data_IF_784094318989
#
_entry.id   IF_784094318989
#
_cell.length_a   1.000
_cell.length_b   1.000
_cell.length_c   1.000
_cell.angle_alpha   90.00
_cell.angle_beta   90.00
_cell.angle_gamma   90.00
#
_symmetry.space_group_name_H-M   'P 1'
#
loop_
_entity.id
_entity.type
_entity.pdbx_description
1 polymer ?
#
# COMPACT_ATOMS: atom_id res chain seq x y z
N UNK A 1 1.67 -6.55 16.12
CA UNK A 1 2.65 -7.50 14.85
C UNK A 1 1.47 -7.12 13.76
N UNK A 2 2.30 -6.02 12.69
CA UNK A 2 1.62 -6.03 11.91
C UNK A 2 1.20 -7.53 10.51
N UNK A 3 0.55 -7.21 9.87
CA UNK A 3 0.43 -8.43 9.06
C UNK A 3 1.06 -8.92 8.50
N UNK A 4 1.37 -10.02 7.75
CA UNK A 4 2.54 -9.89 7.09
C UNK A 4 2.66 -9.73 5.35
N UNK A 5 3.11 -9.15 4.70
CA UNK A 5 2.75 -8.84 3.24
C UNK A 5 1.75 -9.49 2.44
N UNK A 6 2.29 -10.72 2.23
CA UNK A 6 2.18 -11.67 1.68
C UNK A 6 0.52 -12.22 1.81
N UNK A 7 0.14 -11.73 3.52
CA UNK A 7 -1.27 -12.42 3.90
C UNK A 7 -2.05 -10.80 2.82
N UNK A 8 -1.77 -9.62 3.26
CA UNK A 8 -2.57 -8.77 2.72
C UNK A 8 -3.20 -8.80 1.08
N UNK A 9 -2.11 -9.01 0.40
CA UNK A 9 -2.24 -9.46 -0.99
C UNK A 9 -2.87 -10.64 -1.44
N UNK A 10 -2.74 -11.71 -0.70
CA UNK A 10 -3.64 -12.88 -1.10
C UNK A 10 -4.97 -12.61 -0.38
N UNK A 11 -5.34 -11.90 0.47
CA UNK A 11 -6.81 -11.53 0.79
C UNK A 11 -7.09 -10.47 -0.34
N UNK A 12 -6.35 -9.41 -0.84
CA UNK A 12 -7.04 -8.94 -1.60
C UNK A 12 -7.28 -9.74 -3.02
N UNK A 13 -6.55 -10.39 -3.54
CA UNK A 13 -6.81 -11.17 -4.79
C UNK A 13 -7.59 -12.44 -4.28
N UNK A 14 -7.32 -12.71 -3.11
CA UNK A 14 -8.93 -13.76 -2.97
C UNK A 14 -10.46 -12.98 -3.14
N UNK A 15 -10.27 -11.86 -2.44
CA UNK A 15 -11.73 -11.01 -2.72
C UNK A 15 -12.37 -10.68 -4.19
N UNK A 16 -11.34 -10.43 -5.12
CA UNK A 16 -11.29 -10.03 -6.11
C UNK A 16 -11.63 -11.38 -7.17
N UNK A 17 -11.11 -12.40 -6.87
CA UNK A 17 -11.49 -13.41 -7.80
C UNK A 17 -12.49 -14.35 -7.52
N UNK A 18 -12.97 -14.08 -6.41
CA UNK A 18 -14.67 -14.35 -6.06
C UNK A 18 -15.52 -13.44 -6.66
N UNK A 19 -15.30 -12.08 -6.20
CA UNK A 19 -16.57 -11.26 -7.18
C UNK A 19 -16.78 -11.49 -8.67
N UNK A 20 -15.19 -11.51 -9.16
CA UNK A 20 -15.33 -11.53 -10.49
C UNK A 20 -16.08 -13.13 -11.37
N UNK A 21 -16.00 -13.80 -9.95
CA UNK A 21 -16.23 -15.21 -10.62
C UNK A 21 -17.44 -15.17 -10.49
N UNK A 22 -18.05 -14.16 -9.54
CA UNK A 22 -19.41 -14.29 -9.49
C UNK A 22 -20.58 -13.58 -10.37
N UNK A 23 -19.53 -12.42 -11.23
CA UNK A 23 -19.61 -11.39 -12.09
C UNK A 23 -19.92 -12.38 -13.47
N UNK A 24 -18.57 -13.58 -13.56
CA UNK A 24 -18.63 -14.38 -14.55
C UNK A 24 -20.04 -15.41 -15.14
N UNK A 25 -20.09 -15.74 -13.72
CA UNK A 25 -21.36 -16.68 -13.61
C UNK A 25 -22.78 -16.07 -14.02
N UNK A 26 -22.82 -14.98 -14.27
CA UNK A 26 -24.09 -14.09 -14.52
C UNK A 26 -23.63 -13.61 -15.96
N UNK A 27 -22.32 -13.55 -16.89
CA UNK A 27 -21.79 -13.09 -17.67
C UNK A 27 -21.96 -11.06 -18.03
N UNK A 28 -21.77 -10.90 -16.55
CA UNK A 28 -21.63 -9.34 -16.25
C UNK A 28 -20.44 -8.79 -16.85
N UNK A 29 -20.43 -8.67 -17.89
CA UNK A 29 -19.09 -7.95 -18.36
C UNK A 29 -18.67 -6.40 -18.25
N UNK A 30 -19.87 -5.76 -17.73
CA UNK A 30 -19.36 -4.48 -17.33
C UNK A 30 -18.64 -4.59 -15.73
N UNK A 31 -19.37 -5.38 -14.95
CA UNK A 31 -19.02 -5.61 -13.55
C UNK A 31 -17.28 -6.24 -13.88
N UNK A 32 -17.25 -7.53 -14.79
CA UNK A 32 -16.17 -7.90 -14.66
C UNK A 32 -15.05 -6.58 -15.53
N UNK A 33 -15.24 -6.29 -15.91
CA UNK A 33 -14.15 -5.15 -15.90
C UNK A 33 -14.03 -3.97 -15.22
N UNK A 34 -15.51 -3.66 -14.61
CA UNK A 34 -14.91 -2.67 -13.08
C UNK A 34 -14.17 -2.91 -12.30
N UNK A 35 -14.59 -4.84 -11.92
CA UNK A 35 -13.91 -5.11 -11.07
C UNK A 35 -12.26 -5.45 -11.08
N UNK A 36 -11.69 -5.36 -12.43
CA UNK A 36 -10.37 -5.60 -12.89
C UNK A 36 -9.56 -4.38 -13.10
N UNK A 37 -9.88 -3.51 -13.44
CA UNK A 37 -9.82 -1.89 -12.87
C UNK A 37 -9.49 -1.49 -11.31
N UNK A 38 -10.86 -2.07 -10.97
CA UNK A 38 -10.56 -1.88 -9.71
C UNK A 38 -9.01 -2.57 -8.72
N UNK A 39 -8.91 -3.82 -9.04
CA UNK A 39 -7.98 -4.73 -8.79
C UNK A 39 -6.55 -3.92 -8.62
N UNK A 40 -6.45 -3.59 -10.32
CA UNK A 40 -5.38 -2.79 -10.40
C UNK A 40 -5.03 -1.67 -9.82
N UNK A 41 -5.68 -0.55 -9.27
CA UNK A 41 -6.08 0.78 -8.72
C UNK A 41 -5.73 -0.06 -7.14
N UNK A 42 -6.26 -1.13 -6.88
CA UNK A 42 -5.85 -1.16 -5.31
C UNK A 42 -4.71 -1.85 -5.28
N UNK A 43 -4.16 -2.70 -5.83
CA UNK A 43 -3.02 -2.82 -6.03
C UNK A 43 -1.90 -1.91 -5.85
N UNK A 44 -1.83 -0.74 -6.99
CA UNK A 44 -1.38 0.65 -6.60
C UNK A 44 -1.18 1.17 -5.19
N UNK A 45 -2.64 1.25 -4.57
CA UNK A 45 -2.58 1.73 -3.05
C UNK A 45 -1.82 0.85 -2.01
N UNK A 46 -2.04 -0.29 -2.71
CA UNK A 46 -1.62 -1.14 -1.64
C UNK A 46 0.33 -1.42 -1.52
N UNK A 47 0.54 -1.09 -2.84
CA UNK A 47 2.37 -0.64 -3.16
C UNK A 47 2.62 1.28 -1.89
N UNK A 48 2.05 1.60 -2.41
CA UNK A 48 2.27 2.81 -2.21
C UNK A 48 2.42 2.78 -0.41
N UNK A 49 1.22 1.88 0.03
CA UNK A 49 0.88 2.05 1.68
C UNK A 49 1.94 0.99 2.24
N UNK A 50 2.51 0.02 1.35
CA UNK A 50 3.57 -0.69 2.14
C UNK A 50 5.35 0.30 2.11
N UNK A 51 5.20 0.78 0.85
CA UNK A 51 6.53 1.80 0.88
C UNK A 51 6.79 2.94 2.28
N UNK A 52 5.32 3.19 2.34
CA UNK A 52 5.40 4.39 3.46
C UNK A 52 5.59 3.12 4.71
N UNK A 53 5.03 2.38 4.90
CA UNK A 53 5.22 1.72 6.48
C UNK A 53 6.77 1.50 5.98
N UNK A 54 7.13 0.79 4.93
CA UNK A 54 8.71 1.03 5.24
C UNK A 54 9.66 1.89 5.94
N UNK A 55 9.10 3.18 4.94
CA UNK A 55 10.01 4.48 5.31
C UNK A 55 9.26 4.66 7.01
N UNK A 56 8.18 4.68 7.53
CA UNK A 56 7.76 4.68 9.04
C UNK A 56 8.62 3.47 9.80
N UNK A 57 8.87 2.35 9.29
CA UNK A 57 9.93 0.81 10.33
C UNK A 57 10.85 2.04 10.70
N UNK A 58 11.17 1.49 11.94
CA UNK A 58 12.06 2.03 12.54
C UNK A 58 13.44 1.30 11.47
N UNK A 59 14.29 2.24 11.87
CA UNK A 59 15.84 1.33 11.25
C UNK A 59 15.79 0.91 11.69
N UNK A 60 16.80 -1.07 11.41
CA UNK A 60 17.26 -1.56 12.01
C UNK A 60 18.36 -1.53 12.87
N UNK A 61 18.11 -1.58 14.29
CA UNK A 61 18.72 -1.30 15.14
C UNK A 61 20.59 -0.96 15.48
N UNK A 62 20.83 -0.50 14.28
CA UNK A 62 22.70 -0.62 14.67
C UNK A 62 22.67 -0.19 16.27
N UNK A 63 23.86 -1.11 17.17
CA UNK A 63 23.77 -1.48 18.37
C UNK A 63 24.17 -0.80 19.23
N UNK A 64 24.15 0.97 18.58
CA UNK A 64 24.87 2.06 19.38
C UNK A 64 24.33 3.41 18.80
N UNK A 65 23.73 4.39 19.58
CA UNK A 65 23.49 6.03 19.43
C UNK A 65 22.02 5.77 19.19
N UNK A 66 21.44 6.45 21.21
CA UNK A 66 20.60 7.55 21.59
C UNK A 66 20.21 8.39 20.71
N UNK A 67 19.00 8.06 19.85
CA UNK A 67 18.53 9.50 19.17
C UNK A 67 17.16 9.80 18.93
N UNK A 68 16.41 9.81 20.29
CA UNK A 68 15.02 9.83 20.25
C UNK A 68 14.31 10.80 19.69
N UNK A 69 15.11 12.05 19.64
CA UNK A 69 14.26 13.72 19.16
C UNK A 69 15.12 13.60 18.10
N UNK A 70 15.94 13.39 16.82
CA UNK A 70 16.10 13.90 15.73
C UNK A 70 15.23 12.85 14.72
N UNK A 71 15.30 11.44 15.38
CA UNK A 71 14.78 10.76 14.44
C UNK A 71 13.02 11.39 14.03
N UNK A 72 12.37 11.44 15.07
CA UNK A 72 11.08 11.77 14.43
C UNK A 72 10.79 12.96 13.82
N UNK A 73 11.63 13.94 13.99
CA UNK A 73 11.70 15.32 13.37
C UNK A 73 11.54 15.16 11.73
N UNK A 74 12.92 14.18 11.73
CA UNK A 74 13.67 13.51 10.19
C UNK A 74 12.69 12.72 9.46
N UNK A 75 11.14 11.84 9.97
CA UNK A 75 10.66 11.21 9.43
C UNK A 75 9.32 12.29 9.09
N UNK A 76 9.08 13.32 9.80
CA UNK A 76 7.74 14.20 9.92
C UNK A 76 8.67 15.50 8.34
N UNK A 77 9.88 15.36 8.05
CA UNK A 77 10.12 15.96 7.31
C UNK A 77 9.97 15.22 6.00
N UNK A 78 10.59 14.24 5.99
CA UNK A 78 10.55 13.35 5.07
C UNK A 78 8.99 13.17 4.24
N UNK A 79 8.04 12.93 4.95
CA UNK A 79 6.51 12.99 4.64
C UNK A 79 6.38 14.20 4.06
N UNK A 80 6.94 15.29 4.49
CA UNK A 80 6.28 16.65 3.69
C UNK A 80 7.21 16.78 2.63
N UNK A 81 7.83 16.01 2.35
CA UNK A 81 8.83 16.30 0.85
C UNK A 81 8.28 15.47 -0.28
N UNK A 82 7.71 14.17 0.25
CA UNK A 82 7.22 13.10 -0.17
C UNK A 82 5.99 13.86 -1.24
N UNK A 83 4.91 14.46 0.36
CA UNK A 83 3.71 15.27 -0.35
C UNK A 83 3.56 15.90 -0.98
N UNK A 84 4.87 16.78 -1.53
CA UNK A 84 5.30 18.37 -1.99
C UNK A 84 5.95 18.07 -4.19
N UNK A 85 4.67 16.95 -4.06
CA UNK A 85 4.59 16.55 -5.64
C UNK A 85 4.47 17.95 -6.24
N UNK A 86 5.41 18.45 -7.08
CA UNK A 86 4.66 19.44 -8.25
C UNK A 86 3.92 19.07 -9.06
N UNK A 87 2.54 19.36 -8.65
CA UNK A 87 1.34 19.37 -9.79
C UNK A 87 1.57 20.79 -10.30
N UNK A 88 2.45 21.06 -11.65
CA UNK A 88 2.82 22.34 -11.87
C UNK A 88 3.89 22.42 -12.61
N UNK A 89 3.98 22.27 -14.29
CA UNK A 89 3.79 22.27 -15.63
C UNK A 89 3.10 21.44 -16.52
#
# INVERSE_FOLDING_TARGET
MARPREHIVANLEALYREAHGRAQAVADQAEMARLDFGFRRDQLYLEVLLDVRELLAPAPASPEVQKGDKSVLEQISNLRDLTRLPFGR
#
